data_IF_553997447003
#
_entry.id   IF_553997447003
#
_cell.length_a   1.000
_cell.length_b   1.000
_cell.length_c   1.000
_cell.angle_alpha   90.00
_cell.angle_beta   90.00
_cell.angle_gamma   90.00
#
_symmetry.space_group_name_H-M   'P 1'
#
loop_
_entity.id
_entity.type
_entity.pdbx_description
1 polymer ?
#
# COMPACT_ATOMS: atom_id res chain seq x y z
N UNK A 1 12.54 -11.46 -11.19
CA UNK A 1 11.94 -10.18 -11.51
C UNK A 1 10.12 -10.44 -11.58
N UNK A 2 9.43 -9.99 -10.99
CA UNK A 2 7.85 -9.83 -11.54
C UNK A 2 8.12 -8.80 -12.50
N UNK A 3 7.05 -9.51 -13.32
CA UNK A 3 6.31 -8.55 -14.87
C UNK A 3 5.47 -7.09 -14.04
N UNK A 4 5.07 -6.24 -14.70
CA UNK A 4 4.57 -5.26 -14.61
C UNK A 4 3.18 -5.72 -14.36
N UNK A 5 2.42 -6.42 -15.06
CA UNK A 5 0.99 -6.63 -14.59
C UNK A 5 1.05 -7.41 -13.31
N UNK A 6 2.01 -8.41 -12.80
CA UNK A 6 2.22 -8.96 -11.53
C UNK A 6 1.98 -8.19 -10.45
N UNK A 7 3.38 -7.08 -10.19
CA UNK A 7 3.91 -6.03 -9.59
C UNK A 7 2.19 -5.48 -9.55
N UNK A 8 1.48 -4.99 -10.48
CA UNK A 8 0.32 -4.03 -10.41
C UNK A 8 -0.85 -4.99 -9.57
N UNK A 9 -1.24 -5.77 -9.95
CA UNK A 9 -1.94 -6.83 -9.13
C UNK A 9 -1.78 -7.21 -7.94
N UNK A 10 -0.49 -7.11 -7.56
CA UNK A 10 -0.14 -7.26 -6.22
C UNK A 10 0.12 -6.06 -5.46
N UNK A 11 0.38 -4.97 -6.02
CA UNK A 11 -0.25 -3.63 -5.02
C UNK A 11 -1.87 -3.48 -4.90
N UNK A 12 -2.44 -4.01 -5.99
CA UNK A 12 -4.21 -3.73 -5.97
C UNK A 12 -4.52 -4.30 -4.36
N UNK A 13 -3.74 -5.67 -4.63
CA UNK A 13 -4.24 -6.28 -3.63
C UNK A 13 -4.18 -5.72 -2.30
N UNK A 14 -2.95 -5.32 -1.52
CA UNK A 14 -2.74 -4.86 -0.83
C UNK A 14 -3.71 -3.61 -0.60
N UNK A 15 -3.60 -2.58 -1.02
CA UNK A 15 -4.31 -1.19 -1.41
C UNK A 15 -5.72 -2.00 -0.69
N UNK A 16 -6.30 -2.48 -1.71
CA UNK A 16 -7.87 -3.06 -1.44
C UNK A 16 -7.25 -3.89 0.06
N UNK A 17 -6.57 -4.50 0.55
CA UNK A 17 -6.64 -4.86 2.36
C UNK A 17 -6.82 -3.44 3.15
N UNK A 18 -6.28 -2.82 2.91
CA UNK A 18 -5.62 -1.30 3.84
C UNK A 18 -6.90 -0.70 3.82
N UNK A 19 -7.51 -0.48 2.49
CA UNK A 19 -9.24 0.09 2.62
C UNK A 19 -10.59 -1.09 3.28
N UNK A 20 -10.08 -2.57 3.91
CA UNK A 20 -11.00 -3.06 4.10
C UNK A 20 -10.53 -3.39 5.70
N UNK A 21 -9.51 -3.21 6.12
CA UNK A 21 -8.68 -3.60 7.16
C UNK A 21 -8.09 -2.24 7.86
N UNK A 22 -8.63 -1.42 8.63
CA UNK A 22 -8.25 -0.42 9.59
C UNK A 22 -7.13 -0.52 10.01
N UNK A 23 -6.93 -1.49 10.86
CA UNK A 23 -5.67 -1.86 11.73
C UNK A 23 -4.64 -2.37 11.06
N UNK A 24 -4.43 -2.43 9.55
CA UNK A 24 -3.62 -3.37 8.68
C UNK A 24 -3.38 -2.35 8.06
N UNK A 25 -4.22 -1.06 7.54
CA UNK A 25 -4.04 0.23 7.21
C UNK A 25 -3.54 0.96 7.78
N UNK A 26 -3.31 1.03 9.00
CA UNK A 26 -2.69 2.05 10.23
C UNK A 26 -1.08 1.17 10.43
N UNK A 27 -0.76 -0.15 10.36
CA UNK A 27 0.42 -0.37 10.57
C UNK A 27 0.98 -0.34 9.08
N UNK A 28 0.34 -0.45 7.89
CA UNK A 28 1.02 -0.28 6.65
C UNK A 28 1.42 1.10 6.83
N UNK A 29 0.72 2.15 7.24
CA UNK A 29 1.50 3.83 7.14
C UNK A 29 2.76 3.99 8.30
N UNK A 30 2.15 3.22 9.58
CA UNK A 30 3.61 3.02 10.37
C UNK A 30 4.43 2.90 9.93
N UNK A 31 4.22 1.44 9.32
CA UNK A 31 5.86 0.62 9.40
C UNK A 31 5.86 0.07 7.80
N UNK A 32 5.78 0.38 7.09
CA UNK A 32 5.34 -0.56 5.17
C UNK A 32 6.77 -1.65 5.41
N UNK A 33 7.45 -1.73 5.54
CA UNK A 33 8.93 -2.42 5.44
C UNK A 33 8.18 -4.02 6.68
N UNK A 34 7.89 -3.55 7.43
CA UNK A 34 7.50 -4.82 8.71
C UNK A 34 6.35 -5.65 8.47
N UNK A 35 5.18 -4.45 7.94
CA UNK A 35 3.87 -4.65 7.55
C UNK A 35 3.97 -5.67 6.32
N UNK A 36 4.38 -5.41 5.58
CA UNK A 36 4.36 -5.84 3.85
C UNK A 36 5.59 -6.64 3.81
N UNK A 37 6.25 -7.46 4.80
CA UNK A 37 7.00 -8.24 4.54
C UNK A 37 6.85 -9.32 3.52
N UNK A 38 5.75 -9.81 4.26
CA UNK A 38 5.51 -11.00 3.66
C UNK A 38 4.92 -11.02 2.30
N UNK A 39 4.74 -10.13 1.68
CA UNK A 39 4.75 -9.75 0.37
C UNK A 39 5.90 -9.65 -0.63
N UNK A 40 7.07 -10.01 -0.25
CA UNK A 40 8.05 -9.91 -0.52
C UNK A 40 8.24 -9.24 -1.84
N UNK A 41 7.53 -7.63 -1.09
CA UNK A 41 8.18 -6.31 -2.73
C UNK A 41 9.76 -6.29 -2.53
N UNK A 42 9.89 -6.06 -4.27
CA UNK A 42 10.59 -5.55 -4.59
C UNK A 42 11.11 -3.66 -4.00
N UNK A 43 12.14 -3.63 -4.24
CA UNK A 43 12.26 -1.78 -3.67
C UNK A 43 11.56 -0.74 -4.28
N UNK A 44 11.43 -0.90 -5.43
CA UNK A 44 11.11 0.06 -6.16
C UNK A 44 9.02 -0.21 -5.60
N UNK A 45 9.01 -1.19 -5.43
CA UNK A 45 7.50 -1.38 -5.28
C UNK A 45 7.26 -1.41 -3.47
N UNK A 46 7.81 -1.46 -3.25
CA UNK A 46 8.06 -0.78 -1.55
C UNK A 46 8.28 0.79 -1.18
N UNK A 47 8.89 1.66 -2.04
CA UNK A 47 9.17 2.77 -1.76
C UNK A 47 7.96 3.41 -2.16
N UNK A 48 6.87 3.01 -3.15
CA UNK A 48 5.34 3.40 -3.20
C UNK A 48 4.54 4.12 -1.47
N UNK A 49 4.95 2.49 -0.86
CA UNK A 49 4.09 2.99 0.33
C UNK A 49 5.39 3.21 1.31
N UNK A 50 6.61 3.51 1.22
CA UNK A 50 7.40 4.58 2.14
C UNK A 50 7.03 5.98 1.89
N UNK A 51 6.96 6.06 0.57
CA UNK A 51 5.98 7.81 0.07
C UNK A 51 5.04 7.86 1.00
N UNK A 52 3.96 7.21 1.08
CA UNK A 52 2.64 7.40 2.18
C UNK A 52 2.98 7.38 3.32
N UNK A 53 4.03 6.99 4.21
CA UNK A 53 4.25 7.78 5.29
C UNK A 53 4.25 9.19 5.63
N UNK A 54 4.45 9.89 4.48
CA UNK A 54 4.54 11.73 4.61
C UNK A 54 3.42 11.89 4.25
N UNK A 55 2.14 11.44 3.99
CA UNK A 55 0.92 11.76 4.40
C UNK A 55 0.62 12.07 5.86
N UNK A 56 0.46 12.95 6.62
CA UNK A 56 -0.48 13.06 7.59
C UNK A 56 -1.94 13.11 7.61
N UNK A 57 -2.67 12.28 8.20
CA UNK A 57 -3.97 12.25 8.03
C UNK A 57 -4.40 10.90 8.69
N UNK A 58 -6.13 10.99 8.48
CA UNK A 58 -6.78 9.45 8.80
C UNK A 58 -6.47 8.35 8.17
N UNK A 59 -6.27 7.32 8.24
CA UNK A 59 -5.52 6.10 7.27
C UNK A 59 -6.74 5.71 6.47
N UNK A 60 -7.73 5.58 6.69
CA UNK A 60 -9.05 5.74 6.15
C UNK A 60 -9.11 6.27 4.82
N UNK A 61 -8.95 7.55 4.96
CA UNK A 61 -8.98 8.72 4.29
C UNK A 61 -7.92 8.51 2.95
N UNK A 62 -6.52 8.12 3.52
CA UNK A 62 -5.77 8.00 2.88
C UNK A 62 -5.67 6.72 1.78
N UNK A 63 -5.69 5.96 2.45
CA UNK A 63 -6.21 4.52 1.47
C UNK A 63 -7.59 4.83 0.95
N UNK A 64 -8.00 5.47 1.31
CA UNK A 64 -9.65 5.91 -0.05
C UNK A 64 -8.86 6.31 -1.02
N UNK A 65 -8.36 7.76 -0.80
CA UNK A 65 -7.90 8.71 -1.73
C UNK A 65 -7.14 7.56 -2.60
N UNK A 66 -5.62 6.88 -2.37
CA UNK A 66 -4.67 6.01 -3.08
C UNK A 66 -5.97 5.35 -4.27
N UNK A 67 -6.83 4.31 -3.92
CA UNK A 67 -7.90 3.77 -4.15
C UNK A 67 -8.49 4.52 -5.57
N UNK A 68 -9.17 5.73 -5.19
CA UNK A 68 -9.69 6.49 -5.74
C UNK A 68 -8.84 6.76 -7.13
N UNK A 69 -7.53 7.47 -7.00
CA UNK A 69 -6.57 7.94 -7.95
C UNK A 69 -6.26 6.80 -9.02
N UNK A 70 -6.17 5.37 -8.27
CA UNK A 70 -5.79 4.19 -9.20
C UNK A 70 -6.59 3.83 -10.14
N UNK A 71 -8.04 4.37 -10.03
CA UNK A 71 -8.91 3.92 -10.69
C UNK A 71 -8.85 4.86 -12.27
N UNK A 72 -8.31 6.32 -11.91
CA UNK A 72 -8.49 7.68 -12.71
C UNK A 72 -7.52 7.45 -13.66
#
# INVERSE_FOLDING_TARGET
>A
MRSIAESTALIDRIIGRCVREPEFAKRVLLDPTATLAEYELTKPELDDFLALQRYSGDADEVWTRVRTGLRA
#
